data_IF_194520550503
#
_entry.id   IF_194520550503
#
_cell.length_a   1.000
_cell.length_b   1.000
_cell.length_c   1.000
_cell.angle_alpha   90.00
_cell.angle_beta   90.00
_cell.angle_gamma   90.00
#
_symmetry.space_group_name_H-M   'P 1'
#
loop_
_entity.id
_entity.type
_entity.pdbx_description
1 polymer ?
#
# COMPACT_ATOMS: atom_id res chain seq x y z
N UNK A 1 -10.62 -9.75 13.24
CA UNK A 1 -9.27 -9.90 13.70
C UNK A 1 -9.21 -8.38 13.91
N UNK A 2 -7.94 -7.85 14.68
CA UNK A 2 -7.88 -6.53 15.06
C UNK A 2 -5.93 -6.65 14.25
N UNK A 3 -5.85 -4.97 13.88
CA UNK A 3 -4.82 -4.97 13.34
C UNK A 3 -4.81 -4.09 12.35
N UNK A 4 -5.86 -3.90 11.95
CA UNK A 4 -6.36 -2.73 10.42
C UNK A 4 -5.03 -3.28 9.55
N UNK A 5 -4.21 -2.57 8.93
CA UNK A 5 -3.48 -2.52 7.32
C UNK A 5 -2.72 -3.84 7.61
N UNK A 6 -1.80 -3.96 8.99
CA UNK A 6 -0.67 -5.17 8.97
C UNK A 6 -1.99 -6.49 9.41
N UNK A 7 -3.10 -6.18 8.98
CA UNK A 7 -3.75 -7.84 9.12
C UNK A 7 -3.24 -8.42 8.24
N UNK A 8 -3.41 -9.87 8.28
CA UNK A 8 -2.89 -11.36 7.20
C UNK A 8 -3.16 -11.12 5.79
N UNK A 9 -4.51 -10.11 5.85
CA UNK A 9 -4.99 -9.39 4.08
C UNK A 9 -4.83 -8.15 3.42
N UNK A 10 -3.67 -7.38 4.41
CA UNK A 10 -3.39 -5.98 4.05
C UNK A 10 -2.32 -5.70 3.33
N UNK A 11 -1.45 -6.48 3.17
CA UNK A 11 -0.20 -5.98 2.84
C UNK A 11 0.78 -6.81 1.83
N UNK A 12 1.25 -6.93 1.30
CA UNK A 12 2.38 -7.58 0.44
C UNK A 12 3.43 -8.03 1.33
N UNK A 13 3.86 -9.40 0.75
CA UNK A 13 4.48 -10.79 1.54
C UNK A 13 5.84 -10.15 2.05
N UNK A 14 6.14 -9.67 1.63
CA UNK A 14 8.12 -9.10 1.96
C UNK A 14 7.92 -7.89 2.63
N UNK A 15 6.50 -7.19 3.47
CA UNK A 15 6.23 -5.67 3.77
C UNK A 15 7.37 -6.08 5.05
N UNK A 16 8.37 -4.95 5.26
CA UNK A 16 8.79 -4.40 6.53
C UNK A 16 7.88 -3.23 6.80
N UNK A 17 7.87 -2.84 8.10
CA UNK A 17 7.85 -2.02 8.50
C UNK A 17 9.25 -0.99 8.36
N UNK A 18 9.03 0.63 8.34
CA UNK A 18 9.86 1.50 7.77
C UNK A 18 11.13 2.25 8.96
N UNK A 19 10.03 1.93 10.66
CA UNK A 19 10.53 1.72 11.87
C UNK A 19 10.82 0.81 12.38
N UNK A 20 11.96 1.07 13.17
CA UNK A 20 12.55 -0.33 14.49
C UNK A 20 11.24 -0.71 15.57
N UNK A 21 11.52 -1.91 15.69
CA UNK A 21 10.85 -2.60 16.58
C UNK A 21 10.25 -1.62 17.60
N UNK A 22 11.72 -1.11 18.46
CA UNK A 22 11.25 -0.06 19.53
C UNK A 22 11.33 0.88 19.21
N UNK A 23 10.73 1.85 18.22
CA UNK A 23 10.17 3.55 18.13
C UNK A 23 8.68 3.12 17.48
N UNK A 24 8.50 1.61 17.28
CA UNK A 24 7.35 1.28 16.49
C UNK A 24 6.40 0.71 17.97
N UNK A 25 6.85 -0.15 19.23
CA UNK A 25 6.29 -0.49 20.41
C UNK A 25 5.32 0.71 21.29
N UNK A 26 4.39 0.31 21.20
CA UNK A 26 3.97 1.07 22.36
C UNK A 26 4.54 1.26 23.59
N UNK A 27 4.71 2.58 24.49
CA UNK A 27 5.49 3.01 25.21
C UNK A 27 5.21 2.05 26.55
N UNK A 28 4.49 1.53 27.27
CA UNK A 28 3.89 0.94 27.85
C UNK A 28 3.61 -0.67 27.58
N UNK A 29 4.60 -1.12 26.72
CA UNK A 29 4.70 -2.78 25.64
C UNK A 29 5.62 -3.15 25.08
N UNK A 30 6.86 -2.33 25.52
CA UNK A 30 8.33 -2.39 24.75
C UNK A 30 9.01 -3.28 24.65
N UNK A 31 9.40 -3.98 23.32
CA UNK A 31 9.86 -5.69 23.78
C UNK A 31 11.27 -5.69 23.75
N UNK A 32 11.73 -5.58 25.15
CA UNK A 32 13.22 -5.37 25.66
C UNK A 32 13.58 -6.55 25.73
N UNK A 33 13.34 -7.97 25.29
CA UNK A 33 14.36 -8.99 24.72
C UNK A 33 14.57 -9.15 23.58
N UNK A 34 13.49 -8.41 22.57
CA UNK A 34 14.09 -8.48 21.02
C UNK A 34 15.19 -7.40 20.61
N UNK A 35 16.02 -7.62 19.53
CA UNK A 35 17.22 -6.98 19.29
C UNK A 35 16.89 -6.19 18.37
N UNK A 36 17.04 -4.73 18.18
CA UNK A 36 16.70 -3.56 17.44
C UNK A 36 16.84 -4.54 15.92
N UNK A 37 15.49 -3.82 15.10
CA UNK A 37 15.37 -4.59 13.91
C UNK A 37 14.11 -3.77 13.30
N UNK A 38 14.27 -4.09 11.57
CA UNK A 38 12.51 -3.86 11.24
C UNK A 38 11.67 -5.03 12.03
N UNK A 39 10.20 -4.77 12.12
CA UNK A 39 9.60 -5.76 12.42
C UNK A 39 8.91 -6.18 10.72
N UNK A 40 8.41 -7.38 10.25
CA UNK A 40 7.53 -7.56 9.25
C UNK A 40 6.62 -7.16 9.57
N UNK A 41 5.73 -7.25 8.63
CA UNK A 41 4.04 -6.65 9.01
C UNK A 41 2.85 -7.87 10.05
N UNK A 42 3.63 -8.89 9.67
CA UNK A 42 3.35 -10.45 10.45
C UNK A 42 3.79 -10.07 11.91
N UNK A 43 5.16 -9.81 12.28
CA UNK A 43 5.88 -9.80 13.86
C UNK A 43 4.93 -8.34 14.35
N UNK A 44 4.99 -7.37 13.49
CA UNK A 44 3.45 -6.82 14.36
C UNK A 44 2.34 -6.84 14.40
N UNK A 45 1.65 -7.67 14.08
CA UNK A 45 0.61 -8.16 13.85
C UNK A 45 0.52 -9.22 15.04
N UNK A 46 1.24 -9.42 15.20
CA UNK A 46 1.91 -10.50 16.42
C UNK A 46 1.63 -9.95 17.62
N UNK A 47 2.99 -8.62 17.78
CA UNK A 47 2.70 -7.97 18.85
C UNK A 47 1.78 -7.04 19.63
N UNK A 48 0.62 -6.56 18.47
CA UNK A 48 -1.03 -5.82 18.33
C UNK A 48 -1.43 -6.98 18.75
N UNK A 49 -1.39 -8.66 18.34
CA UNK A 49 -2.14 -9.60 19.43
C UNK A 49 -2.06 -9.74 21.22
N UNK A 50 -0.33 -9.81 21.24
CA UNK A 50 -0.01 -9.71 22.64
C UNK A 50 -0.65 -8.72 23.40
N UNK A 51 -0.26 -7.37 22.65
CA UNK A 51 -1.05 -6.06 23.48
C UNK A 51 -2.31 -6.32 23.87
N UNK A 52 -3.32 -6.77 23.26
CA UNK A 52 -4.71 -7.22 23.21
C UNK A 52 -5.03 -7.63 24.36
N UNK A 53 -3.94 -8.74 24.63
CA UNK A 53 -4.43 -9.85 25.31
C UNK A 53 -3.38 -9.19 27.02
N UNK A 54 -2.41 -8.62 26.71
CA UNK A 54 -1.85 -7.94 28.24
C UNK A 54 -2.58 -7.09 28.86
N UNK A 55 -3.54 -6.37 28.13
CA UNK A 55 -4.32 -5.65 28.34
C UNK A 55 -6.12 -5.59 28.57
N UNK A 56 -6.19 -7.29 28.38
CA UNK A 56 -7.77 -7.68 28.23
C UNK A 56 -8.67 -6.93 27.02
N UNK A 57 -8.00 -6.02 26.14
CA UNK A 57 -9.03 -4.86 24.95
C UNK A 57 -9.81 -6.04 24.49
N UNK A 58 -9.74 -6.87 24.28
CA UNK A 58 -10.96 -8.05 23.49
C UNK A 58 -12.08 -7.86 24.20
N UNK A 59 -12.58 -7.40 25.26
CA UNK A 59 -13.46 -7.48 25.87
C UNK A 59 -14.82 -6.25 25.24
N UNK A 60 -13.69 -5.08 25.46
CA UNK A 60 -14.45 -3.98 24.66
C UNK A 60 -14.54 -3.55 23.44
N UNK A 61 -13.94 -5.04 22.32
CA UNK A 61 -13.92 -4.38 21.04
C UNK A 61 -14.92 -6.11 20.54
N UNK A 62 -16.25 -4.92 19.82
CA UNK A 62 -16.98 -5.72 18.74
C UNK A 62 -16.57 -5.80 17.66
N UNK A 63 -16.33 -7.00 17.00
CA UNK A 63 -15.66 -7.36 15.97
C UNK A 63 -17.17 -7.52 14.95
N UNK A 64 -16.97 -7.35 13.35
CA UNK A 64 -18.08 -7.76 12.76
C UNK A 64 -18.71 -6.73 12.65
N UNK A 65 -18.76 -5.23 13.06
CA UNK A 65 -19.70 -4.29 13.20
C UNK A 65 -19.21 -3.05 12.55
N UNK A 66 -19.71 -2.77 11.79
CA UNK A 66 -19.61 -1.62 11.03
C UNK A 66 -20.44 -0.17 11.61
N UNK A 67 -19.79 0.58 11.64
CA UNK A 67 -19.89 1.87 11.83
C UNK A 67 -20.54 2.72 10.79
N UNK A 68 -21.82 2.96 9.97
CA UNK A 68 -22.21 3.43 8.85
C UNK A 68 -22.35 5.16 9.22
N UNK A 69 -22.33 5.75 10.49
CA UNK A 69 -23.12 6.59 10.29
C UNK A 69 -22.87 7.33 12.16
N UNK A 70 -21.90 8.28 12.30
CA UNK A 70 -21.95 8.97 13.36
C UNK A 70 -22.71 10.31 13.33
N UNK A 71 -23.58 10.85 14.26
CA UNK A 71 -23.92 12.22 14.22
C UNK A 71 -24.22 12.74 15.64
N UNK A 72 -23.80 13.99 15.78
CA UNK A 72 -23.61 14.78 17.43
C UNK A 72 -25.27 14.82 17.11
N UNK A 73 -25.48 14.67 18.23
CA UNK A 73 -26.97 15.00 18.99
C UNK A 73 -27.13 15.61 20.88
N UNK A 74 -27.49 16.97 20.43
CA UNK A 74 -27.06 17.81 21.70
C UNK A 74 -25.86 17.84 22.23
N UNK A 75 -25.70 17.16 23.57
CA UNK A 75 -24.16 16.55 24.40
C UNK A 75 -23.77 15.15 23.83
N UNK A 76 -24.34 14.87 22.99
CA UNK A 76 -24.17 12.93 22.83
C UNK A 76 -23.96 13.14 21.09
N UNK A 77 -23.39 11.84 21.23
CA UNK A 77 -23.26 11.21 19.95
C UNK A 77 -24.15 10.21 19.68
N UNK A 78 -24.55 9.98 18.50
CA UNK A 78 -25.66 8.57 18.11
C UNK A 78 -24.60 8.01 17.12
N UNK A 79 -24.49 7.16 17.44
CA UNK A 79 -23.62 5.81 16.20
C UNK A 79 -24.57 4.87 16.03
N UNK A 80 -24.44 4.59 14.89
CA UNK A 80 -25.14 4.05 13.82
C UNK A 80 -24.39 2.71 13.59
N UNK A 81 -24.74 1.62 14.15
CA UNK A 81 -23.91 -0.17 13.67
C UNK A 81 -24.49 -0.08 12.83
N UNK A 82 -23.93 -1.57 12.28
CA UNK A 82 -24.67 -2.58 10.96
C UNK A 82 -24.18 -3.90 11.83
N UNK A 83 -24.37 -4.99 12.02
CA UNK A 83 -23.66 -6.12 12.34
C UNK A 83 -24.29 -7.22 11.58
N UNK A 84 -24.05 -8.12 10.64
CA UNK A 84 -24.66 -8.65 9.18
C UNK A 84 -25.79 -8.05 9.22
N UNK A 85 -27.46 -8.65 9.31
CA UNK A 85 -28.51 -7.73 9.49
C UNK A 85 -29.13 -6.72 10.30
N UNK A 86 -28.47 -6.97 11.05
CA UNK A 86 -28.74 -6.32 12.66
C UNK A 86 -28.33 -4.84 12.29
N UNK A 87 -29.22 -3.84 12.52
CA UNK A 87 -28.86 -2.48 12.84
C UNK A 87 -28.90 -2.48 14.21
N UNK A 88 -28.59 -1.22 14.34
CA UNK A 88 -28.39 -0.87 16.36
C UNK A 88 -27.90 0.59 16.34
N UNK A 89 -28.40 1.61 17.23
CA UNK A 89 -28.50 2.57 17.51
C UNK A 89 -27.71 3.16 19.09
N UNK A 90 -26.56 3.60 18.77
CA UNK A 90 -26.25 3.70 20.16
C UNK A 90 -25.66 5.15 20.52
N UNK A 91 -25.52 5.52 22.10
CA UNK A 91 -25.51 6.72 22.21
C UNK A 91 -23.90 6.77 23.44
N UNK A 92 -22.81 7.62 23.22
CA UNK A 92 -21.55 7.99 23.35
C UNK A 92 -21.49 9.25 23.83
N UNK A 93 -20.73 9.68 25.41
CA UNK A 93 -20.62 10.84 25.27
C UNK A 93 -19.38 11.31 24.69
N UNK A 94 -19.02 10.66 24.33
CA UNK A 94 -17.53 11.28 23.19
C UNK A 94 -17.07 9.80 22.08
N UNK A 95 -16.67 10.25 21.27
CA UNK A 95 -16.39 9.41 19.73
C UNK A 95 -15.11 9.33 19.67
N UNK A 96 -14.14 8.46 19.23
CA UNK A 96 -12.72 8.62 18.68
C UNK A 96 -12.88 7.82 17.35
N UNK A 97 -12.18 8.26 16.62
CA UNK A 97 -12.48 8.10 15.19
C UNK A 97 -10.65 7.13 14.66
N UNK A 98 -10.88 6.32 14.70
CA UNK A 98 -9.42 5.30 14.11
C UNK A 98 -9.49 4.78 13.20
N UNK A 99 -10.25 4.80 12.11
CA UNK A 99 -10.45 4.25 10.76
C UNK A 99 -9.17 4.18 9.63
N UNK A 100 -8.17 4.73 10.23
CA UNK A 100 -6.91 4.98 9.08
C UNK A 100 -7.34 5.50 7.87
N UNK A 101 -6.14 6.06 7.18
CA UNK A 101 -6.33 6.43 5.89
C UNK A 101 -5.87 6.12 4.63
N UNK A 102 -5.80 4.83 4.74
CA UNK A 102 -4.68 3.99 3.70
C UNK A 102 -6.27 2.85 2.85
N UNK A 103 -7.48 2.97 3.34
CA UNK A 103 -8.66 2.11 2.96
C UNK A 103 -8.82 2.08 1.57
N UNK A 104 -9.25 3.37 0.82
CA UNK A 104 -9.36 3.76 -0.16
C UNK A 104 -8.58 4.52 -1.14
N UNK A 105 -8.42 3.06 -2.39
CA UNK A 105 -7.65 3.53 -3.30
C UNK A 105 -7.45 4.70 -3.72
N UNK A 106 -6.85 5.56 -4.55
CA UNK A 106 -7.22 6.65 -5.17
C UNK A 106 -6.60 5.96 -6.84
N UNK A 107 -7.18 6.03 -7.95
CA UNK A 107 -7.18 5.75 -9.23
C UNK A 107 -7.26 6.86 -10.14
N UNK A 108 -6.09 7.32 -10.58
CA UNK A 108 -5.96 8.42 -11.42
C UNK A 108 -6.17 8.20 -12.61
N UNK A 109 -7.21 8.98 -13.53
CA UNK A 109 -7.60 9.00 -14.85
C UNK A 109 -6.87 9.02 -15.51
N UNK A 110 -6.15 8.09 -16.36
CA UNK A 110 -4.67 7.92 -17.44
C UNK A 110 -5.61 8.10 -18.71
N UNK A 111 -5.37 8.91 -19.86
CA UNK A 111 -5.50 9.33 -20.63
C UNK A 111 -5.41 8.05 -21.53
N UNK A 112 -6.17 7.41 -22.27
CA UNK A 112 -5.99 6.59 -22.99
C UNK A 112 -5.23 5.11 -22.85
N UNK A 113 -6.08 5.01 -21.14
CA UNK A 113 -5.73 3.42 -20.26
C UNK A 113 -6.62 2.46 -21.14
N UNK A 114 -7.42 2.86 -21.50
CA UNK A 114 -8.69 1.89 -22.29
C UNK A 114 -8.04 1.28 -23.13
N UNK A 115 -6.93 1.83 -24.04
CA UNK A 115 -6.22 1.28 -25.39
C UNK A 115 -5.16 0.26 -25.14
N UNK A 116 -4.78 0.75 -23.53
CA UNK A 116 -3.78 -0.59 -23.16
C UNK A 116 -3.80 -2.03 -23.48
N UNK A 117 -3.20 -2.84 -23.73
CA UNK A 117 -3.73 -4.09 -23.68
C UNK A 117 -2.63 -4.68 -23.28
N UNK A 118 -2.03 -4.01 -22.46
CA UNK A 118 -1.63 -5.08 -20.70
C UNK A 118 -2.72 -5.19 -19.40
N UNK A 119 -1.94 -5.57 -18.33
CA UNK A 119 -2.38 -5.52 -16.92
C UNK A 119 -1.97 -4.50 -16.47
N UNK A 120 -2.90 -3.82 -15.40
CA UNK A 120 -2.85 -2.82 -14.53
C UNK A 120 -3.02 -3.25 -13.15
N UNK A 121 -2.19 -3.01 -12.52
CA UNK A 121 -2.43 -3.62 -11.04
C UNK A 121 -2.50 -2.69 -10.36
N UNK A 122 -2.89 -2.09 -9.09
CA UNK A 122 -2.89 -1.59 -8.04
C UNK A 122 -1.52 -2.25 -6.90
N UNK A 123 -1.08 -1.04 -6.14
CA UNK A 123 -0.57 -1.82 -5.44
C UNK A 123 -0.90 -2.53 -4.07
N UNK A 124 -2.32 -1.72 -4.02
CA UNK A 124 -2.94 -3.10 -2.64
C UNK A 124 -3.32 -4.54 -3.85
N UNK A 125 -3.37 -4.52 -4.82
CA UNK A 125 -3.11 -6.09 -5.58
C UNK A 125 -2.32 -6.78 -5.19
N UNK A 126 -0.79 -6.40 -5.27
CA UNK A 126 0.37 -6.36 -5.01
C UNK A 126 0.31 -7.81 -3.95
N UNK A 127 0.97 -8.59 -4.10
CA UNK A 127 1.20 -10.06 -3.11
C UNK A 127 2.62 -10.22 -2.99
N UNK A 128 3.10 -10.58 -4.26
CA UNK A 128 4.91 -11.16 -4.39
C UNK A 128 4.82 -10.47 -6.04
N UNK A 129 6.36 -10.71 -6.12
CA UNK A 129 6.90 -10.26 -7.83
C UNK A 129 6.44 -11.73 -8.96
N UNK A 130 5.89 -12.73 -8.66
CA UNK A 130 5.84 -14.15 -9.30
C UNK A 130 5.64 -14.08 -10.98
N UNK A 131 4.06 -12.71 -10.29
CA UNK A 131 3.72 -12.62 -11.98
C UNK A 131 4.04 -11.80 -12.90
N UNK A 132 5.64 -10.71 -12.21
CA UNK A 132 6.19 -10.03 -13.04
C UNK A 132 7.02 -10.64 -14.07
N UNK A 133 7.81 -12.29 -13.89
CA UNK A 133 8.56 -12.92 -14.28
C UNK A 133 8.45 -12.71 -16.25
N UNK A 134 9.88 -12.00 -16.30
CA UNK A 134 10.07 -11.89 -17.59
C UNK A 134 8.99 -10.92 -18.18
N UNK A 135 8.03 -9.92 -17.40
CA UNK A 135 7.50 -8.95 -17.98
C UNK A 135 8.74 -7.59 -18.27
N UNK A 136 7.91 -6.32 -19.06
CA UNK A 136 8.31 -4.92 -19.01
C UNK A 136 7.13 -4.39 -18.21
N UNK A 137 7.80 -3.90 -17.09
CA UNK A 137 7.21 -3.07 -16.12
C UNK A 137 7.26 -1.82 -15.57
N UNK A 138 5.68 -1.05 -15.62
CA UNK A 138 5.98 0.67 -15.51
C UNK A 138 5.35 0.89 -13.85
N UNK A 139 6.56 1.35 -12.71
CA UNK A 139 5.90 1.49 -12.01
C UNK A 139 5.54 2.66 -11.61
N UNK A 140 4.22 3.47 -11.42
CA UNK A 140 3.65 4.96 -11.33
C UNK A 140 3.84 5.37 -9.98
N UNK A 141 4.86 6.59 -9.64
CA UNK A 141 4.67 7.08 -8.49
C UNK A 141 6.32 6.54 -7.98
N UNK A 142 6.42 7.45 -6.73
CA UNK A 142 7.86 6.92 -5.91
C UNK A 142 7.20 7.11 -4.96
N UNK A 143 6.08 6.83 -3.99
CA UNK A 143 6.20 6.71 -2.57
C UNK A 143 6.88 5.47 -1.80
N UNK A 144 6.83 5.15 -0.92
CA UNK A 144 7.51 4.46 -0.13
C UNK A 144 7.25 2.88 -1.10
N UNK A 145 5.82 2.55 -0.94
CA UNK A 145 5.38 1.27 -1.79
C UNK A 145 5.80 0.79 -2.82
N UNK A 146 5.97 2.16 -4.02
CA UNK A 146 6.37 2.34 -5.09
C UNK A 146 7.78 1.29 -4.65
N UNK A 147 8.70 2.09 -4.10
CA UNK A 147 9.71 1.85 -3.87
C UNK A 147 10.26 0.40 -4.04
N UNK A 148 9.65 -0.57 -2.96
CA UNK A 148 9.34 -1.59 -2.39
C UNK A 148 9.34 -2.42 -3.50
N UNK A 149 7.88 -2.54 -4.04
CA UNK A 149 7.31 -2.98 -5.03
C UNK A 149 8.19 -3.18 -6.62
N UNK A 150 9.00 -1.55 -6.48
CA UNK A 150 9.79 -1.68 -8.07
C UNK A 150 10.92 -2.72 -7.40
N UNK A 151 11.62 -2.30 -6.69
CA UNK A 151 13.09 -3.48 -6.40
C UNK A 151 12.73 -4.45 -6.21
N UNK A 152 11.86 -5.56 -5.95
CA UNK A 152 11.21 -6.57 -5.79
C UNK A 152 10.88 -7.20 -6.90
N UNK A 153 10.05 -6.55 -8.05
CA UNK A 153 9.94 -6.82 -10.10
C UNK A 153 11.16 -6.72 -10.64
N UNK A 154 11.67 -5.76 -10.31
CA UNK A 154 13.37 -5.39 -10.80
C UNK A 154 13.86 -6.11 -11.33
N UNK A 155 14.17 -7.03 -9.61
CA UNK A 155 14.51 -8.79 -9.44
C UNK A 155 14.24 -9.28 -10.77
N UNK A 156 13.52 -9.38 -11.43
CA UNK A 156 12.60 -11.03 -11.97
C UNK A 156 11.89 -10.19 -12.82
N UNK A 157 11.85 -8.98 -13.67
CA UNK A 157 10.98 -8.52 -14.81
C UNK A 157 12.34 -8.31 -15.57
N UNK A 158 12.10 -8.70 -16.95
CA UNK A 158 12.68 -8.32 -18.53
C UNK A 158 13.26 -6.94 -18.83
N UNK A 159 12.28 -6.21 -17.77
CA UNK A 159 12.76 -4.77 -17.82
C UNK A 159 12.10 -4.00 -16.85
N UNK A 160 12.30 -2.93 -15.88
CA UNK A 160 11.43 -2.57 -14.84
C UNK A 160 11.67 -0.87 -15.10
N UNK A 161 10.61 0.23 -15.15
CA UNK A 161 11.12 1.31 -15.12
C UNK A 161 10.01 2.08 -14.16
N UNK A 162 10.59 2.90 -13.65
CA UNK A 162 9.47 3.75 -12.82
C UNK A 162 9.51 5.17 -13.52
N UNK A 163 8.33 5.84 -13.73
CA UNK A 163 7.31 7.23 -13.51
C UNK A 163 7.43 7.58 -12.51
N UNK A 164 8.25 8.92 -12.40
CA UNK A 164 7.84 9.68 -11.50
C UNK A 164 7.58 10.90 -12.15
N UNK A 165 6.43 11.64 -11.01
CA UNK A 165 6.09 12.93 -11.53
C UNK A 165 7.36 13.99 -11.09
N UNK A 166 7.88 15.20 -11.71
CA UNK A 166 8.66 16.10 -11.25
C UNK A 166 8.17 16.68 -9.63
N UNK A 167 8.88 16.74 -8.48
CA UNK A 167 8.48 17.66 -7.79
C UNK A 167 8.45 19.17 -7.83
N UNK A 168 8.00 20.11 -7.84
CA UNK A 168 7.57 21.62 -7.90
C UNK A 168 6.43 21.88 -9.50
N UNK A 169 5.25 21.00 -9.36
CA UNK A 169 3.98 21.28 -10.07
C UNK A 169 4.65 21.26 -11.97
N UNK A 170 6.04 20.85 -11.82
CA UNK A 170 6.48 20.51 -13.93
C UNK A 170 5.02 19.54 -13.74
N UNK A 171 4.23 19.36 -15.54
CA UNK A 171 4.18 18.62 -16.05
C UNK A 171 4.31 17.48 -16.80
N UNK A 172 6.09 17.29 -16.34
CA UNK A 172 7.03 16.57 -16.84
C UNK A 172 6.79 15.12 -16.35
N UNK A 173 7.21 14.36 -16.65
CA UNK A 173 7.65 12.80 -15.90
C UNK A 173 8.20 12.35 -16.31
N UNK A 174 9.11 12.16 -15.57
CA UNK A 174 10.72 11.42 -15.58
C UNK A 174 10.75 9.51 -15.44
N UNK A 175 11.03 9.57 -16.56
CA UNK A 175 11.29 8.01 -16.37
C UNK A 175 12.54 7.14 -16.23
N UNK A 176 13.04 6.46 -15.02
CA UNK A 176 14.16 5.86 -14.38
C UNK A 176 13.77 4.56 -14.97
N UNK A 177 14.70 3.76 -15.75
CA UNK A 177 14.69 2.07 -15.69
C UNK A 177 15.88 1.76 -14.39
N UNK A 178 14.86 1.01 -14.07
CA UNK A 178 15.82 0.25 -12.46
C UNK A 178 16.12 -1.37 -13.40
N UNK A 179 17.89 -1.45 -13.33
CA UNK A 179 18.18 -2.12 -13.46
C UNK A 179 18.61 -3.33 -12.00
N UNK A 180 18.38 -4.53 -12.14
CA UNK A 180 18.69 -5.20 -11.23
C UNK A 180 20.20 -5.35 -10.95
N UNK A 181 20.45 -4.71 -10.03
CA UNK A 181 21.71 -5.22 -9.39
C UNK A 181 21.77 -6.42 -8.43
N UNK A 182 22.46 -7.22 -8.54
CA UNK A 182 22.45 -8.78 -7.83
C UNK A 182 22.40 -8.45 -5.90
N UNK A 183 21.05 -7.92 -5.96
CA UNK A 183 20.58 -7.29 -4.47
C UNK A 183 19.66 -8.02 -3.59
N UNK A 184 18.99 -9.70 -4.21
CA UNK A 184 18.26 -10.13 -3.22
C UNK A 184 18.97 -11.41 -2.61
N UNK A 185 19.97 -11.46 -1.89
CA UNK A 185 20.24 -12.17 -1.10
C UNK A 185 20.01 -12.08 0.93
N UNK A 186 19.91 -11.03 0.98
CA UNK A 186 20.48 -10.42 2.15
C UNK A 186 19.31 -9.52 2.90
N UNK A 187 18.14 -9.80 3.04
CA UNK A 187 16.87 -9.17 3.80
C UNK A 187 16.93 -9.09 5.00
N UNK A 188 18.03 -9.57 6.27
CA UNK A 188 18.20 -9.44 7.37
C UNK A 188 18.87 -8.64 7.95
N UNK A 189 19.81 -8.09 7.23
CA UNK A 189 20.69 -7.07 7.75
C UNK A 189 20.55 -5.60 7.62
N UNK A 190 20.42 -4.90 9.29
CA UNK A 190 20.03 -3.35 9.73
C UNK A 190 20.72 -2.57 8.41
N UNK A 191 21.99 -3.02 8.08
CA UNK A 191 23.23 -1.95 7.34
C UNK A 191 22.26 -2.21 5.68
N UNK A 192 21.49 -2.45 5.03
CA UNK A 192 21.37 -2.80 3.89
C UNK A 192 19.43 -1.47 3.25
N UNK A 193 18.88 -1.18 4.54
CA UNK A 193 17.96 -0.32 3.92
C UNK A 193 19.22 1.20 3.81
N UNK A 194 20.03 1.41 4.28
CA UNK A 194 20.90 2.29 3.17
C UNK A 194 21.20 2.12 1.99
N UNK A 195 21.55 0.99 1.52
CA UNK A 195 21.90 0.51 0.26
C UNK A 195 20.84 0.30 -0.63
N UNK A 196 19.60 0.00 -0.18
CA UNK A 196 18.64 0.25 -1.29
C UNK A 196 18.25 1.46 -1.96
N UNK A 197 17.92 2.26 -0.67
CA UNK A 197 18.44 3.85 -1.01
C UNK A 197 19.22 4.56 -2.04
N UNK A 198 20.41 3.74 -1.61
CA UNK A 198 21.61 4.43 -2.28
C UNK A 198 21.64 3.70 -3.73
N UNK A 199 21.48 2.56 -4.06
CA UNK A 199 21.08 1.54 -5.61
C UNK A 199 19.91 2.63 -6.10
N UNK A 200 18.73 2.72 -5.18
CA UNK A 200 17.86 3.06 -5.95
C UNK A 200 18.15 5.16 -6.81
N UNK A 201 19.09 5.35 -5.55
CA UNK A 201 19.56 6.62 -6.58
C UNK A 201 20.68 6.73 -7.63
N UNK A 202 21.24 5.48 -7.73
CA UNK A 202 22.25 4.41 -9.13
C UNK A 202 20.92 5.03 -10.23
N UNK A 203 20.10 5.34 -10.37
CA UNK A 203 19.39 5.74 -11.62
C UNK A 203 19.74 6.23 -13.17
N UNK A 204 19.79 5.14 -13.95
CA UNK A 204 20.20 5.68 -15.47
C UNK A 204 18.68 6.25 -15.95
N UNK A 205 18.87 7.47 -16.41
CA UNK A 205 17.45 8.17 -17.14
C UNK A 205 18.24 8.11 -18.28
N UNK A 206 17.47 7.60 -19.13
CA UNK A 206 17.16 7.20 -20.69
C UNK A 206 17.62 8.30 -21.24
N UNK A 207 17.11 9.38 -20.79
CA UNK A 207 16.49 10.55 -21.41
C UNK A 207 14.90 10.98 -22.23
N UNK A 208 14.40 9.98 -21.65
CA UNK A 208 12.59 9.97 -22.49
C UNK A 208 12.18 10.84 -20.74
N UNK A 209 11.85 11.93 -21.42
CA UNK A 209 11.00 12.45 -20.90
C UNK A 209 9.21 12.10 -21.51
N UNK A 210 8.51 12.21 -20.77
CA UNK A 210 7.18 11.89 -21.28
C UNK A 210 6.04 13.07 -21.19
N UNK A 211 6.27 14.17 -22.67
CA UNK A 211 5.02 14.90 -23.02
C UNK A 211 3.85 15.00 -22.67
N UNK A 212 3.06 13.45 -21.86
CA UNK A 212 1.75 13.69 -22.25
C UNK A 212 1.02 14.52 -21.22
N UNK A 213 -0.13 15.37 -21.27
CA UNK A 213 -0.62 16.31 -20.32
C UNK A 213 -1.73 14.46 -19.47
N UNK A 214 -1.12 14.64 -18.25
CA UNK A 214 -2.70 13.69 -17.25
C UNK A 214 -3.21 15.00 -16.64
N UNK A 215 -4.33 15.49 -17.47
CA UNK A 215 -4.87 16.44 -16.49
C UNK A 215 -5.98 15.57 -15.57
N UNK A 216 -5.37 16.39 -14.16
CA UNK A 216 -5.99 16.54 -13.31
C UNK A 216 -7.57 16.96 -13.04
N UNK A 217 -7.92 15.52 -13.28
CA UNK A 217 -9.93 15.76 -13.14
C UNK A 217 -10.16 16.00 -11.97
N UNK A 218 -11.07 17.15 -11.81
CA UNK A 218 -12.34 17.48 -11.45
C UNK A 218 -13.25 16.45 -11.01
N UNK A 219 -13.53 15.92 -9.85
CA UNK A 219 -15.21 14.98 -9.58
C UNK A 219 -15.63 15.00 -10.22
N UNK A 220 -16.55 13.97 -10.61
CA UNK A 220 -17.89 14.52 -10.91
C UNK A 220 -18.46 12.60 -11.34
N UNK A 221 -19.22 12.17 -10.90
CA UNK A 221 -19.96 10.93 -11.53
C UNK A 221 -19.88 9.31 -11.15
N UNK A 222 -20.59 8.62 -10.64
CA UNK A 222 -20.91 7.38 -10.46
C UNK A 222 -21.36 6.66 -11.68
N UNK A 223 -20.19 5.46 -12.00
CA UNK A 223 -21.28 4.03 -13.11
C UNK A 223 -20.64 2.91 -12.29
N UNK A 224 -21.43 2.13 -12.07
CA UNK A 224 -21.40 0.32 -11.95
C UNK A 224 -21.39 0.12 -13.09
N UNK A 225 -20.54 -0.89 -13.26
CA UNK A 225 -20.81 -2.37 -14.55
C UNK A 225 -19.58 -3.66 -14.50
N UNK A 226 -20.31 -4.67 -13.45
CA UNK A 226 -20.10 -6.16 -13.94
C UNK A 226 -19.01 -6.65 -13.98
N UNK A 227 -18.67 -7.56 -13.36
CA UNK A 227 -17.35 -8.81 -13.47
C UNK A 227 -17.64 -9.89 -14.51
N UNK A 228 -16.80 -10.21 -14.86
CA UNK A 228 -16.27 -11.42 -15.45
C UNK A 228 -15.56 -12.04 -16.40
N UNK A 229 -14.88 -13.04 -15.93
CA UNK A 229 -14.19 -13.73 -17.37
C UNK A 229 -12.86 -13.30 -17.37
N UNK A 230 -11.27 -14.58 -16.57
CA UNK A 230 -10.11 -14.18 -16.73
C UNK A 230 -9.75 -15.37 -18.21
N UNK A 231 -9.01 -15.13 -19.26
CA UNK A 231 -7.94 -16.13 -20.00
C UNK A 231 -6.69 -16.03 -19.27
N UNK A 232 -6.37 -17.58 -19.45
CA UNK A 232 -4.81 -17.74 -19.34
C UNK A 232 -4.28 -16.72 -19.65
N UNK A 233 -3.28 -16.04 -19.66
CA UNK A 233 -2.11 -15.05 -19.67
C UNK A 233 -0.39 -16.12 -20.15
N UNK A 234 -0.39 -16.13 -21.30
CA UNK A 234 1.16 -16.52 -21.47
C UNK A 234 2.02 -15.50 -22.48
N UNK A 235 2.70 -15.18 -21.80
CA UNK A 235 3.66 -13.73 -22.29
C UNK A 235 3.48 -13.62 -23.72
N UNK A 236 3.33 -12.22 -23.79
CA UNK A 236 3.89 -10.97 -25.20
C UNK A 236 3.81 -9.92 -24.62
N UNK A 237 5.17 -9.27 -24.40
CA UNK A 237 5.95 -8.31 -24.60
C UNK A 237 4.33 -7.46 -24.18
N UNK A 238 4.32 -6.93 -22.98
CA UNK A 238 3.48 -6.14 -22.41
C UNK A 238 4.28 -5.41 -21.46
N UNK A 239 3.55 -3.88 -21.13
CA UNK A 239 3.93 -3.13 -20.04
C UNK A 239 2.64 -3.75 -18.81
N UNK A 240 3.19 -3.30 -18.10
CA UNK A 240 2.28 -3.87 -16.72
C UNK A 240 2.14 -2.23 -16.02
N UNK A 241 1.16 -1.59 -15.53
CA UNK A 241 1.30 -0.71 -14.38
C UNK A 241 0.89 -0.96 -13.09
N UNK A 242 1.78 -0.25 -12.24
CA UNK A 242 1.70 -0.53 -10.86
C UNK A 242 1.95 0.94 -9.68
N UNK A 243 1.32 0.66 -9.12
CA UNK A 243 1.07 1.52 -7.68
C UNK A 243 0.43 3.35 -7.50
N UNK A 244 0.31 3.53 -6.41
CA UNK A 244 0.28 4.93 -5.85
C UNK A 244 -0.40 5.05 -4.20
N UNK A 245 0.58 5.56 -3.19
CA UNK A 245 0.61 6.54 -2.44
C UNK A 245 1.00 8.24 -2.70
N UNK A 246 -0.28 8.92 -2.59
CA UNK A 246 0.21 10.46 -2.17
C UNK A 246 -0.60 10.83 -0.75
N UNK A 247 0.32 11.88 -0.57
CA UNK A 247 -0.23 12.93 0.07
C UNK A 247 0.75 14.02 0.07
N UNK A 248 -0.10 15.23 0.57
CA UNK A 248 -0.01 16.40 -0.08
C UNK A 248 1.50 17.24 -0.45
#
# INVERSE_FOLDING_TARGET
MIGGVFASRGTYDSCLLTVSNHFMAYSDFMPKEEKLHFWTWNDYFRYLERYIEKFDLGTDIQLNTEVEKVVKKDKKWQVHTKSGDTKKELLFDHVVVSRGSFQKPYIPDIPGIDKFKGSVYRSREYKNSELFISCKVLCVGMGETSVDLTTEIADLAEKCTVAVRHPYGSKTIDMYTIRASNTMSHYADEKYHSKIYNNFFNLENPGHTFNGKIVSGSRHGIGSGDHQKRPPFCCYGRWEIANQCFRD
#
